data_IF_887429643536
#
_entry.id   IF_887429643536
#
_cell.length_a   1.000
_cell.length_b   1.000
_cell.length_c   1.000
_cell.angle_alpha   90.00
_cell.angle_beta   90.00
_cell.angle_gamma   90.00
#
_symmetry.space_group_name_H-M   'P 1'
#
loop_
_entity.id
_entity.type
_entity.pdbx_description
1 polymer ?
#
# COMPACT_ATOMS: atom_id res chain seq x y z
N UNK A 1 0.98 -7.13 -29.65
CA UNK A 1 0.49 -7.22 -28.07
C UNK A 1 1.59 -8.13 -27.34
N UNK A 2 2.23 -7.38 -26.60
CA UNK A 2 3.32 -7.90 -25.83
C UNK A 2 2.80 -8.65 -24.33
N UNK A 3 2.76 -9.24 -24.11
CA UNK A 3 1.97 -9.85 -22.44
C UNK A 3 3.27 -9.56 -21.46
N UNK A 4 2.93 -8.65 -20.57
CA UNK A 4 3.85 -8.40 -19.24
C UNK A 4 3.45 -9.70 -18.51
N UNK A 5 4.76 -10.26 -18.27
CA UNK A 5 4.11 -11.70 -17.22
C UNK A 5 3.20 -10.67 -15.67
N UNK A 6 2.02 -11.13 -15.39
CA UNK A 6 1.84 -10.77 -14.37
C UNK A 6 3.11 -11.40 -12.74
N UNK A 7 3.33 -10.95 -12.26
CA UNK A 7 3.86 -11.81 -10.91
C UNK A 7 3.29 -12.24 -9.80
N UNK A 8 2.02 -13.11 -10.27
CA UNK A 8 1.64 -14.41 -9.50
C UNK A 8 2.51 -15.57 -9.02
N UNK A 9 3.11 -15.13 -8.13
CA UNK A 9 4.38 -16.42 -7.29
C UNK A 9 2.69 -17.36 -6.70
N UNK A 10 2.84 -18.52 -7.10
CA UNK A 10 2.25 -19.58 -6.37
C UNK A 10 2.28 -19.46 -4.85
N UNK A 11 1.63 -19.17 -4.22
CA UNK A 11 1.36 -19.26 -2.58
C UNK A 11 1.69 -21.18 -2.36
N UNK A 12 1.58 -21.85 -2.64
CA UNK A 12 1.98 -23.13 -2.78
C UNK A 12 3.25 -23.41 -2.42
N UNK A 13 4.53 -22.51 -2.65
CA UNK A 13 5.50 -22.79 -2.64
C UNK A 13 6.54 -22.55 -1.42
N UNK A 14 6.00 -22.20 -0.52
CA UNK A 14 6.20 -21.68 1.02
C UNK A 14 6.50 -22.92 1.69
N UNK A 15 7.79 -23.84 1.19
CA UNK A 15 8.05 -24.77 2.36
C UNK A 15 8.96 -24.51 2.79
N UNK A 16 9.07 -23.79 3.91
CA UNK A 16 9.85 -23.47 5.14
C UNK A 16 10.31 -25.05 5.71
N UNK A 17 11.51 -24.89 6.36
CA UNK A 17 11.98 -26.14 6.80
C UNK A 17 11.68 -25.91 8.44
N UNK A 18 10.64 -27.19 8.61
CA UNK A 18 10.24 -27.80 10.16
C UNK A 18 11.26 -27.20 10.89
N UNK A 19 11.90 -26.50 11.18
CA UNK A 19 12.39 -26.03 12.91
C UNK A 19 11.68 -26.67 13.98
N UNK A 20 12.22 -27.86 14.93
CA UNK A 20 11.11 -28.22 15.78
C UNK A 20 10.42 -27.30 16.91
N UNK A 21 9.67 -27.01 17.37
CA UNK A 21 9.38 -25.72 18.00
C UNK A 21 9.15 -25.78 19.80
N UNK A 22 10.15 -26.93 20.18
CA UNK A 22 10.66 -26.30 21.40
C UNK A 22 11.68 -25.02 21.80
N UNK A 23 11.07 -23.82 21.72
CA UNK A 23 11.62 -22.78 22.11
C UNK A 23 10.61 -22.70 23.60
N UNK A 24 12.10 -22.82 24.59
CA UNK A 24 11.92 -23.02 26.36
C UNK A 24 11.55 -21.17 26.16
N UNK A 25 10.43 -21.08 27.59
CA UNK A 25 9.85 -19.71 27.89
C UNK A 25 10.94 -18.64 29.02
N UNK A 26 12.11 -18.48 28.21
CA UNK A 26 13.12 -17.56 28.48
C UNK A 26 13.99 -17.25 27.92
N UNK A 27 14.16 -15.84 28.33
CA UNK A 27 15.17 -15.45 27.43
C UNK A 27 15.32 -14.95 26.15
N UNK A 28 14.58 -13.90 25.72
CA UNK A 28 15.23 -12.90 24.53
C UNK A 28 14.24 -12.00 24.72
N UNK A 29 14.57 -10.85 25.16
CA UNK A 29 14.07 -10.16 25.32
C UNK A 29 12.74 -9.27 24.99
N UNK A 30 11.68 -8.86 24.92
CA UNK A 30 10.44 -8.12 24.70
C UNK A 30 11.25 -6.79 24.44
N UNK A 31 11.85 -6.71 23.20
CA UNK A 31 12.40 -4.92 22.79
C UNK A 31 10.56 -4.87 22.49
N UNK A 32 9.89 -3.90 23.21
CA UNK A 32 8.93 -3.62 22.46
C UNK A 32 8.39 -3.30 21.17
N UNK A 33 8.45 -4.24 20.65
CA UNK A 33 7.68 -3.94 19.43
C UNK A 33 6.31 -3.37 19.82
N UNK A 34 5.96 -2.08 20.14
CA UNK A 34 4.74 -2.33 20.00
C UNK A 34 3.77 -2.24 18.20
N UNK A 35 2.85 -2.82 18.24
CA UNK A 35 2.94 -3.45 17.09
C UNK A 35 2.34 -2.11 16.37
N UNK A 36 3.15 -1.64 15.42
CA UNK A 36 2.01 -0.14 14.75
C UNK A 36 0.75 -0.30 14.41
N UNK A 37 -0.26 0.70 15.01
CA UNK A 37 -1.14 0.91 15.18
C UNK A 37 -1.75 1.19 13.27
N UNK A 38 -2.15 0.24 12.73
CA UNK A 38 -2.45 0.22 11.38
C UNK A 38 -3.78 1.07 11.33
N UNK A 39 -4.33 2.22 10.74
CA UNK A 39 -5.88 2.75 10.86
C UNK A 39 -5.80 3.00 9.04
N UNK A 40 -7.10 2.45 9.10
CA UNK A 40 -7.74 2.39 7.59
C UNK A 40 -8.90 3.36 7.04
N UNK A 41 -8.76 4.09 6.15
CA UNK A 41 -9.99 5.12 6.46
C UNK A 41 -10.05 5.26 4.69
N UNK A 42 -11.34 5.76 4.46
CA UNK A 42 -11.54 6.67 2.79
C UNK A 42 -11.33 8.27 2.92
N UNK A 43 -10.73 8.06 1.86
CA UNK A 43 -10.99 9.34 1.19
C UNK A 43 -11.61 10.17 1.45
N UNK A 44 -11.94 11.65 2.18
CA UNK A 44 -12.86 12.24 1.95
C UNK A 44 -12.59 13.68 1.44
N UNK A 45 -11.56 13.97 0.96
CA UNK A 45 -11.50 15.11 0.39
C UNK A 45 -10.41 14.85 -0.86
N UNK A 46 -10.57 15.64 -1.62
CA UNK A 46 -9.78 15.25 -3.12
C UNK A 46 -8.12 15.63 -2.39
N UNK A 47 -7.20 16.13 -1.25
CA UNK A 47 -6.28 16.34 -0.99
C UNK A 47 -5.31 14.91 -0.59
N UNK A 48 -6.67 13.55 -0.10
CA UNK A 48 -6.36 12.67 0.27
C UNK A 48 -6.35 11.85 -1.29
N UNK A 49 -7.22 11.79 -1.64
CA UNK A 49 -7.10 11.33 -2.78
C UNK A 49 -5.55 11.89 -3.85
N UNK A 50 -5.06 13.17 -3.97
CA UNK A 50 -3.93 13.13 -3.91
C UNK A 50 -2.25 12.55 -2.88
N UNK A 51 -2.79 12.06 -2.20
CA UNK A 51 -2.16 11.12 -1.37
C UNK A 51 -2.10 9.84 -1.99
N UNK A 52 -2.70 9.22 -1.95
CA UNK A 52 -3.02 8.02 -2.61
C UNK A 52 -2.25 8.33 -4.64
N UNK A 53 -2.59 8.62 -5.00
CA UNK A 53 -2.07 9.30 -6.43
C UNK A 53 -0.79 9.29 -6.17
N UNK A 54 -0.26 9.74 -5.44
CA UNK A 54 1.27 10.27 -5.38
C UNK A 54 1.88 8.59 -4.50
N UNK A 55 1.14 8.24 -3.53
CA UNK A 55 1.81 6.83 -3.15
C UNK A 55 2.00 5.89 -4.62
N UNK A 56 0.48 5.70 -5.44
CA UNK A 56 0.77 5.03 -6.58
C UNK A 56 1.86 5.30 -7.69
N UNK A 57 2.22 6.86 -7.64
CA UNK A 57 2.93 7.24 -8.48
C UNK A 57 4.83 6.63 -8.05
N UNK A 58 4.67 6.64 -6.87
CA UNK A 58 6.05 6.15 -6.39
C UNK A 58 6.11 4.76 -6.80
N UNK A 59 5.17 3.98 -6.46
CA UNK A 59 5.28 2.75 -7.14
C UNK A 59 5.35 2.35 -7.96
N UNK A 60 4.35 2.44 -8.64
CA UNK A 60 4.07 2.39 -10.25
C UNK A 60 4.72 2.54 -10.86
N UNK A 61 5.44 4.35 -10.95
CA UNK A 61 6.62 5.06 -11.91
C UNK A 61 7.93 4.86 -11.43
N UNK A 62 7.74 5.15 -10.30
CA UNK A 62 9.50 5.17 -10.07
C UNK A 62 10.21 4.29 -9.48
N UNK A 63 9.46 2.80 -8.49
CA UNK A 63 9.52 1.51 -8.40
C UNK A 63 9.51 0.71 -10.11
N UNK A 64 8.14 0.74 -10.18
CA UNK A 64 8.24 -0.25 -11.32
C UNK A 64 8.38 0.24 -12.71
N UNK A 65 8.89 0.91 -13.42
CA UNK A 65 8.93 1.70 -14.42
C UNK A 65 7.40 1.48 -15.30
N UNK A 66 6.54 1.98 -14.77
CA UNK A 66 5.63 2.31 -15.58
C UNK A 66 5.36 3.61 -16.54
N UNK A 67 4.48 3.63 -17.59
CA UNK A 67 4.73 4.87 -18.56
C UNK A 67 2.84 5.03 -18.02
N UNK A 68 2.55 6.43 -17.48
CA UNK A 68 1.11 6.72 -17.07
C UNK A 68 1.00 8.15 -19.07
N UNK A 69 0.13 8.04 -18.79
CA UNK A 69 -0.79 8.61 -19.75
C UNK A 69 -1.84 9.43 -18.88
N UNK A 70 -1.58 10.60 -18.32
CA UNK A 70 -2.37 11.43 -17.25
C UNK A 70 -3.04 12.08 -18.08
N UNK A 71 -4.72 12.43 -17.50
CA UNK A 71 -5.31 13.61 -18.13
C UNK A 71 -4.88 15.09 -17.93
N UNK A 72 -4.67 15.52 -19.23
CA UNK A 72 -4.61 16.90 -19.70
C UNK A 72 -4.91 18.07 -18.27
N UNK A 73 -3.51 18.26 -17.78
CA UNK A 73 -3.40 19.10 -16.41
C UNK A 73 -3.57 18.39 -14.99
N UNK A 74 -3.30 17.38 -15.54
CA UNK A 74 -2.62 16.44 -14.26
C UNK A 74 -1.15 16.64 -13.51
N UNK A 75 -1.45 17.23 -12.51
CA UNK A 75 -0.23 17.61 -11.40
C UNK A 75 1.42 16.86 -11.65
N UNK A 76 2.30 16.66 -11.48
CA UNK A 76 3.50 16.34 -11.50
C UNK A 76 3.43 15.34 -10.60
N UNK A 77 3.81 14.10 -10.79
CA UNK A 77 4.48 12.84 -9.34
C UNK A 77 3.22 12.61 -9.40
N UNK A 78 2.05 12.29 -9.77
CA UNK A 78 0.98 11.84 -9.33
C UNK A 78 0.41 10.71 -10.39
N UNK A 79 -0.17 9.69 -10.07
CA UNK A 79 -0.88 8.87 -11.00
C UNK A 79 -2.29 8.71 -11.10
N UNK A 80 -2.48 9.42 -12.30
CA UNK A 80 -3.99 9.98 -12.20
C UNK A 80 -4.44 9.32 -13.21
N UNK A 81 -5.38 8.39 -13.73
CA UNK A 81 -6.29 8.00 -14.37
C UNK A 81 -7.27 8.29 -14.39
N UNK A 82 -8.04 7.84 -16.18
CA UNK A 82 -9.54 8.31 -15.82
C UNK A 82 -10.62 7.85 -15.09
N UNK A 83 -10.47 6.44 -14.61
CA UNK A 83 -11.24 5.72 -13.97
C UNK A 83 -11.15 6.01 -12.19
N UNK A 84 -10.18 7.29 -11.62
CA UNK A 84 -10.12 7.66 -10.29
C UNK A 84 -11.24 8.94 -9.76
N UNK A 85 -12.46 9.24 -11.00
CA UNK A 85 -13.46 9.78 -10.30
C UNK A 85 -14.62 8.82 -10.24
N UNK A 86 -14.88 7.80 -10.54
CA UNK A 86 -15.41 6.52 -10.08
C UNK A 86 -15.27 5.68 -9.27
N UNK A 87 -14.06 5.88 -8.40
CA UNK A 87 -13.64 4.99 -7.44
C UNK A 87 -13.61 5.87 -6.11
N UNK A 88 -13.99 4.82 -4.51
CA UNK A 88 -13.59 5.77 -3.33
C UNK A 88 -12.19 4.91 -2.89
N UNK A 89 -11.63 6.01 -2.38
CA UNK A 89 -9.98 5.60 -2.10
C UNK A 89 -9.72 5.06 -0.56
N UNK A 90 -9.16 4.24 -0.69
CA UNK A 90 -8.93 3.87 0.38
C UNK A 90 -7.57 3.76 0.99
N UNK A 91 -6.71 4.26 2.03
CA UNK A 91 -6.10 5.16 2.59
C UNK A 91 -5.27 4.31 3.61
N UNK A 92 -3.77 3.62 3.66
CA UNK A 92 -3.73 2.99 5.02
C UNK A 92 -2.29 3.88 5.30
N UNK A 93 -2.37 3.87 6.73
CA UNK A 93 -1.95 4.62 7.67
C UNK A 93 -1.14 4.12 8.37
N UNK A 94 -0.06 4.33 9.33
CA UNK A 94 0.32 4.06 11.04
C UNK A 94 0.29 4.71 11.21
N UNK A 95 -0.59 4.86 12.48
CA UNK A 95 -0.61 5.74 13.68
C UNK A 95 0.75 5.89 14.56
N UNK A 96 1.10 7.04 15.13
CA UNK A 96 2.07 7.00 16.04
C UNK A 96 1.70 6.60 17.65
N UNK A 97 2.57 7.15 18.40
CA UNK A 97 2.02 6.53 19.79
C UNK A 97 0.82 7.14 20.44
N UNK A 98 0.60 8.31 20.03
CA UNK A 98 -0.72 9.44 20.41
C UNK A 98 -1.82 9.24 19.58
N UNK A 99 -1.53 8.42 18.73
CA UNK A 99 -2.79 8.03 17.47
C UNK A 99 -3.38 8.67 16.46
N UNK A 100 -2.13 9.86 16.14
CA UNK A 100 -1.95 10.87 15.12
C UNK A 100 -1.57 9.89 13.75
N UNK A 101 -2.72 9.76 12.77
CA UNK A 101 -2.12 9.30 11.32
C UNK A 101 -1.15 9.83 10.19
N UNK A 102 -0.13 9.31 10.44
CA UNK A 102 0.82 9.26 9.55
C UNK A 102 0.72 9.06 7.95
N UNK A 103 1.72 9.12 6.84
CA UNK A 103 1.58 9.25 5.69
C UNK A 103 0.94 8.31 5.13
N UNK A 104 0.41 8.52 4.06
CA UNK A 104 -0.39 6.76 3.40
C UNK A 104 1.16 6.12 2.98
N UNK A 105 0.78 4.73 3.31
CA UNK A 105 1.51 3.82 3.37
C UNK A 105 1.05 2.46 2.38
N UNK A 106 -0.38 2.77 1.96
CA UNK A 106 -0.84 1.72 1.20
C UNK A 106 -2.17 2.02 0.53
N UNK A 107 -2.70 2.03 -0.07
CA UNK A 107 -3.79 2.67 -1.53
C UNK A 107 -4.45 1.25 -1.30
N UNK A 108 -6.28 1.43 -1.57
CA UNK A 108 -7.09 0.83 -2.83
C UNK A 108 -7.94 0.97 -3.18
N UNK A 109 -8.21 1.27 -4.59
CA UNK A 109 -9.42 1.97 -5.07
C UNK A 109 -10.58 0.91 -5.35
N UNK A 110 -11.40 1.16 -4.54
CA UNK A 110 -13.17 0.52 -4.83
C UNK A 110 -13.96 1.12 -5.97
N UNK A 111 -14.25 0.29 -6.96
CA UNK A 111 -15.29 0.76 -7.74
C UNK A 111 -16.69 0.21 -7.11
N UNK A 112 -17.68 1.11 -6.54
CA UNK A 112 -18.88 1.31 -6.23
C UNK A 112 -19.55 1.00 -7.17
N UNK A 113 -21.19 -0.38 -6.57
CA UNK A 113 -21.65 -0.87 -7.76
C UNK A 113 -23.07 0.12 -8.61
#
# INVERSE_FOLDING_TARGET
MRDLPLPTLPISEIRAPRRSLHRTPDEAADVGRQRERLEVVWARSESEVREAQRLRYEVFVEEMGARLTPPAGSPDGHDIDLFDPFCEHLLVRVCDSYGEPGKVIGTYRVLTP
#
